data_IF_482781601562
#
_entry.id   IF_482781601562
#
_cell.length_a   1.000
_cell.length_b   1.000
_cell.length_c   1.000
_cell.angle_alpha   90.00
_cell.angle_beta   90.00
_cell.angle_gamma   90.00
#
_symmetry.space_group_name_H-M   'P 1'
#
loop_
_entity.id
_entity.type
_entity.pdbx_description
1 polymer ?
#
# COMPACT_ATOMS: atom_id res chain seq x y z
N UNK A 1 -9.53 -10.49 16.05
CA UNK A 1 -8.06 -10.92 16.22
C UNK A 1 -7.24 -10.36 16.79
N UNK A 2 -6.36 -10.83 17.76
CA UNK A 2 -4.83 -10.18 18.53
C UNK A 2 -3.72 -10.51 17.45
N UNK A 3 -3.06 -9.42 17.54
CA UNK A 3 -1.94 -9.46 17.27
C UNK A 3 -1.07 -9.64 18.18
N UNK A 4 0.47 -10.09 17.72
CA UNK A 4 1.35 -11.03 18.65
C UNK A 4 2.24 -9.79 18.84
N UNK A 5 2.89 -9.82 20.34
CA UNK A 5 4.02 -8.86 20.44
C UNK A 5 4.86 -8.64 19.65
N UNK A 6 5.50 -9.50 18.85
CA UNK A 6 6.32 -9.75 17.79
C UNK A 6 5.92 -8.65 16.35
N UNK A 7 4.54 -8.94 16.13
CA UNK A 7 3.61 -7.76 15.03
C UNK A 7 3.65 -7.02 15.16
N UNK A 8 3.29 -6.36 16.67
CA UNK A 8 3.31 -5.41 16.97
C UNK A 8 4.72 -4.35 17.07
N UNK A 9 6.06 -4.78 17.09
CA UNK A 9 7.24 -4.36 17.33
C UNK A 9 7.44 -4.34 16.17
N UNK A 10 7.29 -4.64 15.06
CA UNK A 10 7.50 -5.08 13.70
C UNK A 10 7.20 -3.63 13.10
N UNK A 11 5.34 -3.90 13.62
CA UNK A 11 4.37 -2.14 13.08
C UNK A 11 5.41 -1.28 13.66
N UNK A 12 5.63 -0.90 15.00
CA UNK A 12 6.53 0.13 15.46
C UNK A 12 8.11 0.45 14.87
N UNK A 13 8.72 -0.53 14.46
CA UNK A 13 9.81 -0.62 13.84
C UNK A 13 9.28 0.21 12.24
N UNK A 14 8.89 -0.61 11.43
CA UNK A 14 8.63 -0.15 10.16
C UNK A 14 8.01 1.90 10.29
N UNK A 15 6.80 1.84 11.05
CA UNK A 15 6.56 3.53 11.20
C UNK A 15 7.61 4.12 11.86
N UNK A 16 8.28 3.61 12.59
CA UNK A 16 9.91 4.56 12.85
C UNK A 16 10.86 4.67 11.95
N UNK A 17 10.77 4.17 11.03
CA UNK A 17 11.56 4.31 9.77
C UNK A 17 11.20 5.02 8.90
N UNK A 18 9.95 4.61 8.32
CA UNK A 18 8.79 5.48 7.25
C UNK A 18 8.30 6.79 8.32
N UNK A 19 8.01 7.12 9.23
CA UNK A 19 7.69 8.03 9.22
C UNK A 19 8.66 9.55 8.95
N UNK A 20 10.21 9.75 9.66
CA UNK A 20 10.36 10.47 9.21
C UNK A 20 10.59 10.79 7.92
N UNK A 21 10.74 9.83 6.81
CA UNK A 21 10.86 10.39 5.36
C UNK A 21 9.31 10.30 4.65
N UNK A 22 8.00 9.98 5.51
CA UNK A 22 6.85 10.47 5.10
C UNK A 22 6.72 11.93 5.74
N UNK A 23 7.60 12.81 6.34
CA UNK A 23 7.71 14.13 7.10
C UNK A 23 8.52 14.88 5.62
N UNK A 24 9.56 14.11 5.90
CA UNK A 24 10.45 15.00 4.54
C UNK A 24 9.38 14.82 3.15
N UNK A 25 8.93 13.73 2.81
CA UNK A 25 8.22 13.95 1.57
C UNK A 25 7.30 15.58 1.52
N UNK A 26 6.17 16.15 2.67
CA UNK A 26 5.62 16.87 2.32
C UNK A 26 6.80 17.98 2.36
N UNK A 27 7.84 18.14 2.41
CA UNK A 27 8.44 19.20 1.94
C UNK A 27 9.41 18.97 0.74
N UNK A 28 10.13 18.06 0.51
CA UNK A 28 10.66 17.55 -0.91
C UNK A 28 9.89 17.30 -2.08
N UNK A 29 8.82 17.16 -2.18
CA UNK A 29 7.76 16.45 -3.06
C UNK A 29 7.59 18.02 -4.27
N UNK A 30 6.87 18.97 -3.31
CA UNK A 30 7.27 20.31 -3.76
C UNK A 30 8.12 20.68 -4.79
N UNK A 31 9.02 20.69 -4.24
CA UNK A 31 10.32 21.39 -4.97
C UNK A 31 10.70 20.32 -5.93
N UNK A 32 10.59 19.04 -5.40
CA UNK A 32 11.14 18.31 -6.86
C UNK A 32 10.30 17.99 -8.12
N UNK A 33 8.97 18.27 -7.49
CA UNK A 33 7.82 18.28 -9.13
C UNK A 33 8.22 20.01 -10.13
N UNK A 34 8.73 21.48 -9.10
CA UNK A 34 9.12 22.01 -10.19
C UNK A 34 10.36 21.91 -11.21
N UNK A 35 11.37 20.66 -11.00
CA UNK A 35 11.69 20.31 -11.96
C UNK A 35 11.52 19.22 -12.77
N UNK A 36 10.20 19.19 -12.77
CA UNK A 36 9.49 17.59 -13.76
C UNK A 36 8.58 18.63 -14.63
N UNK A 37 8.72 18.56 -16.00
CA UNK A 37 8.50 19.01 -17.37
C UNK A 37 7.13 17.73 -17.63
N UNK A 38 6.13 18.64 -19.07
CA UNK A 38 4.62 17.78 -19.39
C UNK A 38 5.36 15.80 -19.79
N UNK A 39 6.65 15.98 -19.81
CA UNK A 39 6.84 14.55 -20.33
C UNK A 39 8.17 13.77 -19.30
N UNK A 40 7.91 14.25 -18.04
CA UNK A 40 8.14 13.65 -17.00
C UNK A 40 7.33 12.53 -16.19
N UNK A 41 8.22 11.83 -16.36
CA UNK A 41 7.17 10.12 -15.90
C UNK A 41 7.46 9.91 -14.40
N UNK A 42 8.81 10.41 -13.68
CA UNK A 42 9.69 10.15 -12.46
C UNK A 42 10.05 11.43 -12.03
N UNK A 43 9.65 11.45 -10.66
CA UNK A 43 11.08 12.94 -9.93
C UNK A 43 12.15 12.78 -10.24
N UNK A 44 12.84 13.69 -10.45
CA UNK A 44 14.45 13.44 -10.36
C UNK A 44 15.48 12.68 -9.14
N UNK A 45 16.41 12.13 -10.10
CA UNK A 45 17.16 10.65 -9.59
C UNK A 45 17.05 10.72 -7.69
N UNK A 46 17.78 12.31 -7.52
CA UNK A 46 17.79 12.92 -6.01
C UNK A 46 16.53 12.32 -5.36
N UNK A 47 15.26 12.86 -5.70
CA UNK A 47 14.15 12.48 -4.99
C UNK A 47 13.09 11.48 -5.44
N UNK A 48 13.84 10.29 -6.41
CA UNK A 48 13.09 9.00 -6.48
C UNK A 48 12.66 8.42 -5.65
N UNK A 49 13.29 8.47 -4.78
CA UNK A 49 12.63 7.91 -3.24
C UNK A 49 11.16 8.02 -3.36
N UNK A 50 10.81 9.36 -3.32
CA UNK A 50 9.71 9.98 -3.17
C UNK A 50 7.90 9.68 -4.24
N UNK A 51 8.86 9.05 -5.37
CA UNK A 51 7.88 8.31 -6.51
C UNK A 51 6.86 7.07 -5.77
N UNK A 52 6.06 6.99 -6.79
CA UNK A 52 4.99 5.57 -6.84
C UNK A 52 6.53 4.68 -7.78
N UNK A 53 6.44 3.29 -7.30
CA UNK A 53 7.27 2.73 -8.47
C UNK A 53 6.83 2.23 -9.24
N UNK A 54 5.39 1.91 -8.98
CA UNK A 54 4.98 1.40 -10.20
C UNK A 54 4.09 2.13 -11.66
N UNK A 55 3.64 3.43 -10.95
CA UNK A 55 3.48 4.62 -11.83
C UNK A 55 3.80 5.89 -11.31
N UNK A 56 5.15 5.79 -10.95
CA UNK A 56 5.92 7.55 -11.04
C UNK A 56 5.04 8.95 -10.38
N UNK A 57 5.36 9.44 -11.35
CA UNK A 57 5.00 11.04 -10.59
C UNK A 57 2.72 11.00 -11.41
N UNK A 58 2.51 10.07 -12.47
CA UNK A 58 1.40 10.97 -13.16
C UNK A 58 0.19 10.13 -12.45
N UNK A 59 0.65 8.44 -11.87
CA UNK A 59 -0.25 7.87 -11.56
C UNK A 59 -1.28 7.28 -12.23
N UNK A 60 -1.73 6.19 -11.24
CA UNK A 60 -2.27 4.91 -12.29
C UNK A 60 -3.96 5.16 -13.14
N UNK A 61 -4.23 4.37 -13.62
CA UNK A 61 -5.73 4.66 -14.37
C UNK A 61 -6.56 5.27 -13.88
N UNK A 62 -7.13 4.87 -12.65
CA UNK A 62 -8.12 5.05 -11.49
C UNK A 62 -7.51 6.60 -11.43
N UNK A 63 -6.57 6.80 -10.92
CA UNK A 63 -6.27 8.38 -11.01
C UNK A 63 -6.73 9.21 -11.74
N UNK A 64 -5.61 8.68 -13.48
CA UNK A 64 -6.41 9.77 -14.29
C UNK A 64 -7.35 9.78 -14.51
N UNK A 65 -8.33 8.99 -14.54
CA UNK A 65 -9.53 8.93 -15.11
C UNK A 65 -11.10 9.40 -14.16
N UNK A 66 -10.52 8.96 -12.98
CA UNK A 66 -11.56 9.58 -11.50
C UNK A 66 -11.20 10.51 -11.27
N UNK A 67 -9.74 11.30 -11.23
CA UNK A 67 -9.53 12.40 -10.34
C UNK A 67 -9.05 13.72 -11.47
N UNK A 68 -8.55 13.28 -12.97
CA UNK A 68 -8.24 14.36 -13.62
C UNK A 68 -8.79 14.27 -15.20
N UNK A 69 -9.45 13.81 -15.28
CA UNK A 69 -10.21 13.88 -16.82
C UNK A 69 -9.71 14.25 -18.16
N UNK A 70 -9.69 13.51 -18.97
CA UNK A 70 -8.65 14.90 -20.23
C UNK A 70 -7.59 15.45 -20.03
N UNK A 71 -6.74 13.84 -19.49
CA UNK A 71 -5.03 14.44 -19.35
C UNK A 71 -4.48 15.54 -18.58
N UNK A 72 -5.31 16.61 -17.56
CA UNK A 72 -4.91 17.15 -16.58
C UNK A 72 -4.04 16.36 -15.73
N UNK A 73 -3.93 14.95 -15.71
CA UNK A 73 -3.20 14.53 -14.56
C UNK A 73 -1.43 14.55 -14.86
N UNK A 74 -0.91 15.48 -15.70
CA UNK A 74 0.20 15.86 -15.37
C UNK A 74 0.28 17.04 -15.14
N UNK A 75 -0.50 18.09 -14.83
CA UNK A 75 -0.45 19.24 -14.11
C UNK A 75 0.27 19.00 -12.72
N UNK A 76 1.24 20.17 -12.39
CA UNK A 76 2.03 20.07 -11.11
C UNK A 76 1.10 19.65 -10.03
N UNK A 77 -0.39 20.23 -10.13
CA UNK A 77 -1.26 20.09 -8.64
C UNK A 77 -1.26 18.59 -8.46
N UNK A 78 -2.11 17.77 -10.22
CA UNK A 78 -2.07 16.92 -9.98
C UNK A 78 -1.16 15.69 -10.01
N UNK A 79 0.09 15.32 -9.94
CA UNK A 79 1.04 15.03 -9.60
C UNK A 79 1.35 15.46 -7.67
N UNK A 80 1.13 16.60 -7.40
CA UNK A 80 1.26 17.19 -5.91
C UNK A 80 0.30 15.93 -5.39
N UNK A 81 -1.27 16.27 -5.79
CA UNK A 81 -1.68 15.48 -5.15
C UNK A 81 -1.66 13.85 -5.07
N UNK A 82 -1.05 13.16 -6.03
CA UNK A 82 -0.59 11.72 -6.10
C UNK A 82 -0.16 11.11 -5.20
N UNK A 83 1.46 11.87 -5.48
CA UNK A 83 2.48 11.42 -4.76
C UNK A 83 1.83 12.02 -3.21
N UNK A 84 1.31 12.76 -2.70
CA UNK A 84 0.38 12.96 -1.26
C UNK A 84 -0.44 11.84 -1.24
N UNK A 85 -0.93 11.37 -1.78
CA UNK A 85 -1.66 10.27 -1.67
C UNK A 85 -0.50 8.47 -1.60
N UNK A 86 0.10 8.91 -2.27
CA UNK A 86 0.93 7.73 -2.39
C UNK A 86 2.69 7.96 -1.82
N UNK A 87 2.62 8.00 -0.64
CA UNK A 87 3.82 8.69 0.39
C UNK A 87 4.85 7.51 -0.31
N UNK A 88 5.80 7.95 -0.54
CA UNK A 88 7.35 7.39 -0.05
C UNK A 88 7.50 5.92 -0.69
N UNK A 89 6.80 5.77 -1.82
CA UNK A 89 6.25 4.59 -2.75
C UNK A 89 7.79 3.59 -2.77
N UNK A 90 8.75 4.33 -3.41
CA UNK A 90 9.87 3.72 -3.85
C UNK A 90 10.42 3.41 -2.67
N UNK A 91 10.59 4.49 -1.89
CA UNK A 91 11.60 3.85 -0.68
C UNK A 91 10.86 2.32 0.17
N UNK A 92 9.76 2.67 0.56
CA UNK A 92 9.23 1.63 1.28
C UNK A 92 9.24 0.25 0.03
N UNK A 93 9.04 0.39 -1.20
CA UNK A 93 9.12 -0.87 -1.74
C UNK A 93 10.27 -1.34 -1.72
N UNK A 94 11.70 -0.47 -2.03
CA UNK A 94 13.16 -0.86 -1.61
C UNK A 94 13.57 -1.01 -0.92
N UNK A 95 13.23 -0.86 0.81
CA UNK A 95 13.93 -1.33 2.02
C UNK A 95 13.28 -2.06 2.24
N UNK A 96 11.80 -1.92 2.38
CA UNK A 96 10.91 -2.37 3.78
C UNK A 96 10.44 -3.87 2.66
N UNK A 97 9.72 -3.21 1.80
CA UNK A 97 9.28 -3.97 0.56
C UNK A 97 9.29 -5.48 0.86
N UNK A 98 8.01 -6.43 0.77
CA UNK A 98 7.83 -7.96 0.38
C UNK A 98 8.10 -8.36 -1.03
N UNK A 99 8.84 -8.92 -1.95
CA UNK A 99 8.82 -9.46 -3.05
C UNK A 99 7.68 -10.67 -3.16
N UNK A 100 6.91 -10.31 -4.26
CA UNK A 100 6.51 -11.64 -4.48
C UNK A 100 6.35 -12.96 -4.99
N UNK A 101 8.02 -12.89 -5.46
CA UNK A 101 8.83 -13.92 -5.85
C UNK A 101 9.59 -14.50 -4.83
N UNK A 102 9.87 -13.80 -3.84
CA UNK A 102 10.19 -14.79 -2.56
C UNK A 102 9.61 -14.84 -1.95
N UNK A 103 7.99 -14.69 -1.67
CA UNK A 103 7.31 -15.54 -0.50
C UNK A 103 6.86 -16.93 -0.92
N UNK A 104 7.83 -18.05 0.00
CA UNK A 104 7.17 -19.08 0.76
C UNK A 104 5.36 -19.50 0.01
N UNK A 105 5.03 -19.63 -0.79
CA UNK A 105 3.55 -19.95 -1.10
C UNK A 105 2.67 -21.08 -0.17
N UNK A 106 3.41 -22.19 0.00
CA UNK A 106 3.16 -23.09 0.76
C UNK A 106 2.73 -22.91 2.04
N UNK A 107 3.46 -21.68 2.81
CA UNK A 107 4.03 -20.82 3.55
C UNK A 107 2.74 -19.43 4.28
N UNK A 108 2.09 -19.39 3.36
CA UNK A 108 0.84 -18.61 3.09
C UNK A 108 -0.32 -19.06 4.05
N UNK A 109 -0.91 -18.23 5.04
CA UNK A 109 -1.70 -18.44 5.76
C UNK A 109 -2.65 -17.20 6.33
N UNK A 110 -3.84 -17.56 5.61
CA UNK A 110 -5.12 -16.54 6.15
C UNK A 110 -6.38 -17.30 7.48
N UNK A 111 -6.14 -16.06 7.92
CA UNK A 111 -7.53 -16.25 9.25
C UNK A 111 -8.37 -14.83 9.10
N UNK A 112 -9.59 -15.33 8.82
CA UNK A 112 -10.36 -14.22 8.94
C UNK A 112 -11.46 -13.93 7.38
N UNK A 113 -11.79 -12.96 6.81
CA UNK A 113 -12.84 -13.44 5.82
C UNK A 113 -11.49 -12.76 4.50
N UNK A 114 -11.40 -13.25 3.55
CA UNK A 114 -10.60 -13.24 2.53
C UNK A 114 -10.72 -11.82 1.60
N UNK A 115 -11.94 -11.86 1.65
CA UNK A 115 -12.90 -10.91 0.78
C UNK A 115 -12.74 -9.08 1.85
N UNK A 116 -12.08 -8.94 2.69
CA UNK A 116 -12.06 -8.21 3.53
C UNK A 116 -11.98 -6.55 3.02
N UNK A 117 -11.63 -6.65 2.12
CA UNK A 117 -10.88 -5.65 1.12
C UNK A 117 -11.98 -5.21 0.41
N UNK A 118 -12.54 -6.04 -0.14
CA UNK A 118 -14.10 -5.57 -0.46
C UNK A 118 -14.96 -5.34 -0.28
N UNK A 119 -15.33 -5.61 1.20
CA UNK A 119 -16.51 -5.33 2.13
C UNK A 119 -16.19 -3.64 2.08
N UNK A 120 -15.54 -2.66 1.89
CA UNK A 120 -16.00 -1.22 1.67
C UNK A 120 -16.83 -0.59 3.16
N UNK A 121 -16.78 -1.38 3.83
CA UNK A 121 -17.53 -1.02 5.21
C UNK A 121 -19.00 -1.17 4.99
N UNK A 122 -19.26 -2.18 4.29
CA UNK A 122 -20.83 -2.85 4.81
C UNK A 122 -20.84 -3.42 6.22
N UNK A 123 -19.55 -4.17 6.62
CA UNK A 123 -20.09 -4.78 7.69
C UNK A 123 -18.47 -4.72 8.74
N UNK A 124 -18.78 -4.81 9.89
CA UNK A 124 -17.01 -5.10 10.55
C UNK A 124 -16.25 -6.58 10.23
N UNK A 125 -15.48 -6.22 9.89
CA UNK A 125 -14.57 -7.15 8.91
C UNK A 125 -13.04 -7.67 9.37
N UNK A 126 -12.35 -8.67 9.57
CA UNK A 126 -10.72 -8.73 9.72
C UNK A 126 -10.38 -9.56 9.05
N UNK A 127 -8.97 -9.16 8.35
CA UNK A 127 -8.41 -10.37 7.73
C UNK A 127 -6.40 -10.08 8.18
N UNK A 128 -6.20 -11.17 8.70
CA UNK A 128 -4.99 -11.67 9.00
C UNK A 128 -4.25 -12.46 7.82
N UNK A 129 -2.99 -12.28 7.51
CA UNK A 129 -2.43 -13.11 6.66
C UNK A 129 -1.01 -13.00 6.75
N UNK A 130 -0.31 -14.09 7.17
CA UNK A 130 1.21 -14.57 7.51
C UNK A 130 1.83 -15.42 6.29
N UNK A 131 3.18 -15.13 5.84
CA UNK A 131 3.66 -15.94 5.40
C UNK A 131 5.28 -15.69 5.85
N UNK A 132 6.17 -16.52 5.83
CA UNK A 132 7.77 -16.63 5.37
C UNK A 132 8.07 -16.72 4.27
N UNK A 133 8.88 -15.73 4.12
CA UNK A 133 10.01 -15.61 2.85
C UNK A 133 10.82 -16.76 2.57
N UNK A 134 11.68 -16.54 1.60
CA UNK A 134 12.81 -18.00 1.28
C UNK A 134 13.66 -17.83 2.03
N UNK A 135 14.05 -16.48 2.64
CA UNK A 135 15.50 -15.97 3.86
C UNK A 135 14.96 -16.63 5.37
N UNK A 136 13.57 -17.22 5.35
CA UNK A 136 12.86 -17.73 6.31
C UNK A 136 12.21 -16.47 7.49
N UNK A 137 12.36 -15.05 6.90
CA UNK A 137 11.89 -14.04 8.18
C UNK A 137 10.55 -14.05 7.45
N UNK A 138 9.40 -14.03 8.72
CA UNK A 138 7.98 -13.80 8.74
C UNK A 138 7.69 -12.77 8.15
N UNK A 139 6.67 -12.01 7.50
CA UNK A 139 5.88 -11.31 7.07
C UNK A 139 4.08 -11.66 7.71
N UNK A 140 4.02 -10.11 7.69
CA UNK A 140 2.27 -10.53 8.11
C UNK A 140 1.49 -9.20 7.64
N UNK A 141 0.00 -9.33 7.04
CA UNK A 141 -1.06 -8.21 6.87
C UNK A 141 -1.58 -8.38 7.54
N UNK A 142 -2.25 -7.47 8.09
CA UNK A 142 -3.65 -7.12 9.22
C UNK A 142 -4.37 -5.97 8.78
N UNK A 143 -6.02 -6.80 8.01
CA UNK A 143 -6.73 -5.70 7.87
C UNK A 143 -7.74 -5.95 8.75
N UNK A 144 -8.59 -4.67 8.54
CA UNK A 144 -9.73 -4.55 9.38
C UNK A 144 -10.60 -3.33 9.29
N UNK A 145 -11.67 -3.71 9.72
CA UNK A 145 -12.91 -2.03 9.31
C UNK A 145 -13.61 -2.88 10.40
N UNK A 146 -14.22 -1.22 11.10
CA UNK A 146 -14.52 -1.52 12.03
C UNK A 146 -16.29 -0.50 11.66
N UNK A 147 -17.24 -0.99 11.44
CA UNK A 147 -18.45 -0.54 10.87
C UNK A 147 -18.97 0.54 12.54
N UNK A 148 -19.16 1.80 12.42
CA UNK A 148 -20.08 2.47 13.35
C UNK A 148 -21.81 2.15 13.61
N UNK A 149 -21.85 0.84 14.23
CA UNK A 149 -23.17 0.39 13.99
C UNK A 149 -24.29 0.63 12.94
N UNK A 150 -25.64 1.87 12.95
CA UNK A 150 -26.06 2.01 11.47
C UNK A 150 -25.31 2.97 10.90
N UNK A 151 -23.92 3.91 11.79
CA UNK A 151 -23.45 5.04 10.50
C UNK A 151 -23.18 4.61 9.18
N UNK A 152 -23.03 5.68 7.93
CA UNK A 152 -22.16 5.56 7.14
C UNK A 152 -20.81 5.99 6.87
N UNK A 153 -19.89 5.56 8.34
CA UNK A 153 -18.81 6.16 8.32
C UNK A 153 -18.50 4.29 9.05
N UNK A 154 -17.10 4.39 9.01
CA UNK A 154 -16.18 2.99 9.52
C UNK A 154 -14.57 3.44 9.92
N UNK A 155 -14.40 2.48 10.66
CA UNK A 155 -12.68 2.96 10.68
C UNK A 155 -12.25 1.54 9.93
N UNK A 156 -10.80 2.32 8.93
CA UNK A 156 -10.25 1.20 8.22
C UNK A 156 -9.28 1.20 8.80
N UNK A 157 -8.60 -0.36 9.30
CA UNK A 157 -6.90 -0.10 9.98
C UNK A 157 -6.20 -0.99 9.19
N UNK A 158 -5.11 -1.30 8.58
CA UNK A 158 -4.25 -1.83 8.03
C UNK A 158 -2.71 -1.60 8.20
N UNK A 159 -2.23 -2.96 8.81
CA UNK A 159 -0.92 -3.04 9.80
C UNK A 159 0.02 -3.91 8.95
N UNK A 160 1.18 -3.54 9.16
CA UNK A 160 2.46 -4.50 8.38
C UNK A 160 2.56 -5.11 7.24
N UNK A 161 2.51 -5.62 5.92
CA UNK A 161 2.51 -5.26 4.63
C UNK A 161 1.18 -5.34 3.94
N UNK A 162 0.99 -5.27 2.65
CA UNK A 162 0.02 -5.12 1.92
C UNK A 162 -0.33 -6.69 1.14
N UNK A 163 -0.18 -7.91 2.27
CA UNK A 163 -0.32 -8.92 2.17
C UNK A 163 -2.34 -9.04 1.64
N UNK A 164 -2.87 -8.41 1.85
CA UNK A 164 -3.64 -8.51 0.81
C UNK A 164 -3.99 -9.10 -0.55
N UNK A 165 -3.03 -8.73 -1.37
CA UNK A 165 -1.93 -9.10 -2.78
C UNK A 165 -2.19 -10.20 -2.58
N UNK A 166 -1.90 -11.04 -1.61
CA UNK A 166 -1.87 -13.10 -2.44
C UNK A 166 -2.78 -13.40 -1.11
N UNK A 167 -3.52 -12.91 -0.75
CA UNK A 167 -4.57 -13.91 -0.18
C UNK A 167 -5.00 -15.17 -0.54
N UNK A 168 -4.75 -16.67 -0.20
CA UNK A 168 -5.13 -17.68 -0.96
C UNK A 168 -3.92 -18.38 -1.87
N UNK A 169 -2.91 -17.23 -1.98
CA UNK A 169 -1.83 -18.05 -2.57
C UNK A 169 -0.99 -19.11 -2.01
N UNK A 170 -1.41 -20.14 -2.91
CA UNK A 170 -0.51 -21.68 -2.86
C UNK A 170 0.90 -22.08 -3.56
N UNK A 171 1.41 -23.16 -3.53
CA UNK A 171 1.95 -23.33 -4.13
C UNK A 171 1.49 -24.09 -6.33
N UNK A 172 0.49 -24.79 -6.02
CA UNK A 172 -0.04 -24.89 -7.30
C UNK A 172 -0.10 -23.31 -8.05
N UNK A 173 -0.82 -22.61 -7.15
CA UNK A 173 -1.49 -21.35 -8.04
C UNK A 173 -0.24 -19.77 -7.86
N UNK A 174 0.82 -19.81 -7.26
CA UNK A 174 1.70 -18.89 -7.23
C UNK A 174 2.24 -18.41 -8.48
N UNK A 175 1.69 -18.56 -9.53
CA UNK A 175 2.14 -18.22 -10.44
C UNK A 175 1.14 -17.28 -11.50
N UNK A 176 -0.26 -17.29 -10.67
CA UNK A 176 -1.20 -16.29 -10.81
C UNK A 176 -1.24 -15.03 -10.05
N UNK A 177 -0.42 -15.26 -8.93
CA UNK A 177 0.27 -13.49 -8.30
C UNK A 177 1.44 -13.00 -8.84
N UNK A 178 2.10 -13.66 -9.99
CA UNK A 178 3.40 -13.31 -10.58
C UNK A 178 3.09 -12.65 -12.19
N UNK A 179 1.71 -12.83 -12.43
CA UNK A 179 1.44 -12.21 -13.88
C UNK A 179 1.70 -10.30 -14.17
N UNK A 180 2.03 -10.02 -15.35
CA UNK A 180 2.39 -8.97 -15.48
C UNK A 180 2.03 -7.69 -15.09
N UNK A 181 0.75 -7.69 -14.61
CA UNK A 181 -0.46 -6.67 -14.08
C UNK A 181 -0.29 -6.84 -12.21
N UNK A 182 0.35 -8.22 -11.80
CA UNK A 182 0.37 -7.94 -10.59
C UNK A 182 1.45 -7.18 -10.15
N UNK A 183 1.28 -6.89 -8.37
CA UNK A 183 2.15 -6.05 -8.17
C UNK A 183 3.56 -7.10 -7.41
N UNK A 184 4.98 -6.62 -7.97
CA UNK A 184 6.00 -7.23 -7.95
C UNK A 184 6.22 -7.13 -6.60
N UNK A 185 6.03 -5.90 -5.69
CA UNK A 185 6.33 -5.50 -4.40
C UNK A 185 5.51 -5.42 -3.67
N UNK A 186 4.98 -5.56 -2.38
CA UNK A 186 4.00 -5.51 -1.38
C UNK A 186 4.80 -4.47 -0.02
N UNK A 187 4.99 -3.44 -0.27
CA UNK A 187 5.03 -2.24 0.59
C UNK A 187 4.21 -2.57 1.96
N UNK A 188 5.01 -1.95 3.06
CA UNK A 188 4.61 -1.91 4.40
C UNK A 188 3.39 -0.81 4.06
N UNK A 189 2.75 -0.62 5.40
CA UNK A 189 1.42 -0.01 5.62
C UNK A 189 1.14 -0.15 6.78
N UNK A 190 0.94 1.17 7.68
CA UNK A 190 0.68 1.44 8.95
C UNK A 190 -0.55 2.56 9.28
N UNK A 191 -1.53 2.24 8.24
CA UNK A 191 -2.69 3.10 8.02
C UNK A 191 -3.92 2.74 9.20
N UNK A 192 -4.53 3.99 9.53
CA UNK A 192 -5.22 3.85 10.81
C UNK A 192 -6.21 5.23 9.98
N UNK A 193 -7.74 5.14 9.33
CA UNK A 193 -8.42 5.77 9.08
C UNK A 193 -10.00 5.66 9.47
N UNK A 194 -9.74 6.68 10.77
CA UNK A 194 -11.08 6.08 11.63
C UNK A 194 -12.44 6.77 10.30
N UNK A 195 -12.41 7.34 9.48
CA UNK A 195 -13.73 8.14 9.29
C UNK A 195 -13.91 8.13 8.04
N UNK A 196 -13.61 6.62 7.55
CA UNK A 196 -14.10 6.65 5.82
C UNK A 196 -15.40 6.47 5.94
N UNK A 197 -15.83 6.88 4.54
CA UNK A 197 -17.26 7.01 4.44
C UNK A 197 -17.34 5.40 3.25
N UNK A 198 -18.69 4.85 3.85
CA UNK A 198 -19.20 3.96 3.25
C UNK A 198 -19.50 4.42 1.63
N UNK A 199 -18.93 3.44 0.18
CA UNK A 199 -19.01 4.19 -1.44
C UNK A 199 -20.41 2.87 -1.60
N UNK A 200 -21.36 3.76 -1.35
CA UNK A 200 -22.02 2.99 -2.24
C UNK A 200 -22.02 2.80 -3.67
#
# INVERSE_FOLDING_TARGET
MKLTKKQKLQILKNAAIELPIEIFHFIIVPFALLACDEKSENLPKWAAWFDDPDYGVNGDDGWKNEHFPNGKNRTYWARLCWLYRNRIGVFSAKYLGVKVEDIGAGTVRTQGDVFATYNKGQKSTECLVTCKMKDGRERFGYYREIRYGKSKWYCRIYLGWKLMDVVGMRQDNKHTYLEADDKKILQTVWAINPLKRIKQ
#
